data_IF_543167034323
#
_entry.id   IF_543167034323
#
_cell.length_a   1.000
_cell.length_b   1.000
_cell.length_c   1.000
_cell.angle_alpha   90.00
_cell.angle_beta   90.00
_cell.angle_gamma   90.00
#
_symmetry.space_group_name_H-M   'P 1'
#
loop_
_entity.id
_entity.type
_entity.pdbx_description
1 polymer ?
#
# COMPACT_ATOMS: atom_id res chain seq x y z
N UNK A 1 47.86 -7.15 8.37
CA UNK A 1 47.04 -6.81 7.05
C UNK A 1 46.38 -5.46 6.52
N UNK A 2 46.45 -5.21 5.50
CA UNK A 2 45.14 -4.43 5.58
C UNK A 2 43.97 -4.99 5.44
N UNK A 3 42.80 -3.92 6.17
CA UNK A 3 41.12 -4.64 6.34
C UNK A 3 40.75 -4.26 4.87
N UNK A 4 40.02 -5.66 3.94
CA UNK A 4 39.56 -5.20 2.66
C UNK A 4 38.18 -5.14 2.73
N UNK A 5 38.14 -3.64 2.57
CA UNK A 5 36.72 -2.79 2.63
C UNK A 5 36.13 -3.30 1.52
N UNK A 6 34.22 -2.85 2.23
CA UNK A 6 33.32 -3.16 0.53
C UNK A 6 33.63 -2.53 -0.32
N UNK A 7 34.24 -0.88 -0.23
CA UNK A 7 34.38 0.05 -0.83
C UNK A 7 35.79 -0.60 -1.67
N UNK A 8 36.74 -0.91 -1.33
CA UNK A 8 37.86 -1.29 -1.53
C UNK A 8 37.41 -2.30 -3.03
N UNK A 9 36.98 -3.73 -2.52
CA UNK A 9 36.01 -4.67 -3.27
C UNK A 9 35.32 -3.22 -4.39
N UNK A 10 34.54 -3.07 -4.34
CA UNK A 10 33.81 -2.11 -5.32
C UNK A 10 34.35 -1.01 -5.95
N UNK A 11 35.92 -0.82 -6.04
CA UNK A 11 36.16 -0.20 -6.97
C UNK A 11 37.11 -1.06 -7.84
N UNK A 12 36.87 -2.62 -7.88
CA UNK A 12 37.81 -3.90 -8.26
C UNK A 12 36.88 -4.62 -9.02
N UNK A 13 35.62 -4.37 -9.66
CA UNK A 13 34.50 -5.55 -10.15
C UNK A 13 34.99 -5.50 -11.66
N UNK A 14 35.79 -5.15 -12.19
CA UNK A 14 36.02 -5.40 -13.44
C UNK A 14 36.80 -7.21 -13.18
N UNK A 15 36.42 -7.50 -14.75
CA UNK A 15 37.01 -9.00 -15.25
C UNK A 15 35.83 -9.81 -14.41
N UNK A 16 34.51 -9.37 -14.18
CA UNK A 16 33.77 -10.44 -13.84
C UNK A 16 32.53 -10.70 -14.66
N UNK A 17 32.68 -12.03 -15.05
CA UNK A 17 31.46 -12.46 -16.49
C UNK A 17 30.17 -13.26 -15.53
N UNK A 18 29.25 -12.48 -16.62
CA UNK A 18 27.89 -12.68 -16.13
C UNK A 18 27.82 -14.41 -15.36
N UNK A 19 28.33 -15.52 -16.30
CA UNK A 19 28.26 -16.45 -15.98
C UNK A 19 29.13 -16.87 -14.45
N UNK A 20 29.82 -15.83 -14.07
CA UNK A 20 31.03 -16.18 -12.70
C UNK A 20 29.52 -15.33 -11.51
N UNK A 21 28.93 -14.14 -12.06
CA UNK A 21 27.89 -14.07 -11.07
C UNK A 21 26.94 -14.96 -11.36
N UNK A 22 26.44 -15.57 -11.76
CA UNK A 22 25.43 -16.61 -12.11
C UNK A 22 25.65 -17.70 -11.08
N UNK A 23 26.62 -18.08 -10.42
CA UNK A 23 27.15 -18.96 -9.80
C UNK A 23 27.28 -18.27 -8.58
N UNK A 24 26.91 -16.99 -7.94
CA UNK A 24 26.92 -16.24 -6.86
C UNK A 24 25.64 -16.00 -6.35
N UNK A 25 24.96 -16.73 -5.06
CA UNK A 25 23.58 -16.62 -4.57
C UNK A 25 23.96 -15.58 -3.41
N UNK A 26 22.56 -15.30 -3.10
CA UNK A 26 22.70 -14.11 -1.65
C UNK A 26 21.82 -15.02 -0.74
N UNK A 27 22.11 -15.25 0.23
CA UNK A 27 21.62 -16.33 1.04
C UNK A 27 21.47 -15.30 2.75
N UNK A 28 20.31 -16.04 3.40
CA UNK A 28 20.52 -14.86 4.09
C UNK A 28 20.68 -15.82 5.40
N UNK A 29 21.16 -16.39 6.87
CA UNK A 29 20.86 -17.11 7.87
C UNK A 29 19.87 -16.75 8.55
N UNK A 30 19.03 -17.66 8.61
CA UNK A 30 17.92 -17.71 9.31
C UNK A 30 18.20 -17.50 11.08
N UNK A 31 18.91 -18.50 11.39
CA UNK A 31 19.12 -18.04 12.85
C UNK A 31 19.78 -16.60 13.18
N UNK A 32 20.68 -16.48 12.62
CA UNK A 32 21.07 -14.97 12.51
C UNK A 32 20.93 -13.76 12.00
N UNK A 33 20.01 -13.82 11.29
CA UNK A 33 19.62 -12.93 10.24
C UNK A 33 20.46 -12.27 9.44
N UNK A 34 21.97 -12.74 9.21
CA UNK A 34 23.30 -12.57 8.68
C UNK A 34 23.16 -12.95 6.83
N UNK A 35 23.63 -11.86 6.42
CA UNK A 35 23.90 -11.96 4.70
C UNK A 35 25.19 -12.57 4.52
N UNK A 36 24.88 -13.54 3.98
CA UNK A 36 26.27 -14.29 3.18
C UNK A 36 25.95 -14.62 1.85
N UNK A 37 26.91 -14.64 0.88
CA UNK A 37 26.96 -15.15 -0.58
C UNK A 37 27.86 -16.70 -0.36
N UNK A 38 26.98 -17.69 -0.84
CA UNK A 38 27.47 -18.88 -1.70
C UNK A 38 27.79 -18.77 -2.95
N UNK A 39 29.46 -18.82 -3.25
CA UNK A 39 29.59 -18.91 -4.63
C UNK A 39 30.35 -20.43 -5.22
N UNK A 40 29.93 -21.04 -6.21
CA UNK A 40 29.92 -22.07 -6.82
C UNK A 40 31.77 -21.99 -7.10
N UNK A 41 32.17 -22.78 -7.44
CA UNK A 41 33.90 -22.77 -7.93
C UNK A 41 33.39 -22.67 -9.43
N UNK A 42 34.61 -21.83 -10.11
CA UNK A 42 34.53 -21.92 -11.58
C UNK A 42 35.10 -23.29 -12.10
N UNK A 43 35.82 -23.95 -11.64
CA UNK A 43 36.83 -25.07 -12.54
C UNK A 43 35.55 -26.12 -12.16
N UNK A 44 34.96 -26.80 -13.36
CA UNK A 44 34.16 -27.46 -13.87
C UNK A 44 34.54 -29.43 -13.41
N UNK A 45 35.52 -29.07 -13.07
CA UNK A 45 36.56 -30.40 -12.47
C UNK A 45 36.44 -30.87 -11.02
N UNK A 46 36.01 -29.57 -10.03
CA UNK A 46 36.31 -29.46 -8.93
C UNK A 46 34.97 -29.09 -7.97
N UNK A 47 34.26 -30.58 -8.49
CA UNK A 47 32.99 -31.11 -7.56
C UNK A 47 32.38 -29.98 -7.12
N UNK A 48 31.31 -28.95 -7.76
CA UNK A 48 30.08 -28.16 -7.09
C UNK A 48 30.60 -27.61 -6.11
N UNK A 49 32.37 -27.36 -5.47
CA UNK A 49 32.24 -26.89 -4.58
C UNK A 49 32.02 -25.53 -4.46
N UNK A 50 30.64 -25.60 -2.74
CA UNK A 50 30.35 -24.25 -3.04
C UNK A 50 31.16 -23.54 -1.59
N UNK A 51 31.66 -22.12 -1.98
CA UNK A 51 32.39 -21.38 -1.07
C UNK A 51 31.72 -20.27 -0.63
N UNK A 52 31.44 -20.16 0.96
CA UNK A 52 30.87 -18.99 1.87
C UNK A 52 31.50 -17.77 1.64
N UNK A 53 30.88 -16.45 1.17
CA UNK A 53 31.50 -15.43 1.75
C UNK A 53 30.64 -14.34 2.88
N UNK A 54 31.21 -14.06 3.59
CA UNK A 54 30.63 -13.00 4.59
C UNK A 54 31.44 -11.69 4.75
N UNK A 55 30.42 -10.89 5.13
CA UNK A 55 31.69 -9.52 5.50
C UNK A 55 30.80 -9.07 6.96
N UNK A 56 31.72 -8.53 7.76
CA UNK A 56 31.38 -7.62 8.68
C UNK A 56 32.74 -6.45 8.48
N UNK A 57 32.12 -5.94 9.44
CA UNK A 57 32.59 -3.87 9.28
C UNK A 57 34.00 -4.21 9.96
N UNK A 58 34.59 -4.66 11.37
CA UNK A 58 35.38 -4.78 11.88
C UNK A 58 36.90 -5.77 11.01
N UNK A 59 36.27 -6.73 10.68
CA UNK A 59 36.74 -8.20 10.21
C UNK A 59 37.60 -8.30 8.47
N UNK A 60 36.21 -7.64 8.07
CA UNK A 60 36.16 -7.31 6.49
C UNK A 60 35.84 -8.31 5.72
N UNK A 61 35.95 -8.98 4.85
CA UNK A 61 35.83 -10.12 3.80
C UNK A 61 36.23 -11.29 4.47
N UNK A 62 35.39 -12.60 4.46
CA UNK A 62 35.68 -13.47 4.90
C UNK A 62 35.16 -14.95 3.84
N UNK A 63 36.62 -15.52 3.44
CA UNK A 63 35.76 -16.49 2.04
C UNK A 63 36.34 -17.96 2.58
N UNK A 64 35.66 -18.97 2.54
CA UNK A 64 35.83 -20.17 3.28
C UNK A 64 37.02 -21.07 1.68
N UNK A 65 37.16 -20.24 0.86
CA UNK A 65 38.12 -21.11 -0.80
C UNK A 65 39.58 -20.55 0.40
N UNK A 66 40.68 -21.54 -0.16
CA UNK A 66 41.70 -21.59 -0.13
C UNK A 66 42.65 -19.93 -0.02
N UNK A 67 42.38 -19.19 -1.43
CA UNK A 67 42.55 -17.94 -0.92
C UNK A 67 41.81 -16.83 0.54
N UNK A 68 40.91 -17.21 0.90
CA UNK A 68 40.33 -16.37 2.35
C UNK A 68 41.19 -16.78 3.22
N UNK A 69 41.13 -18.22 3.55
CA UNK A 69 42.28 -19.00 4.29
C UNK A 69 43.56 -18.26 4.58
N UNK A 70 44.16 -17.88 4.11
CA UNK A 70 45.35 -17.34 3.68
C UNK A 70 45.23 -15.73 4.02
N UNK A 71 43.96 -15.46 3.82
CA UNK A 71 43.80 -13.67 4.08
C UNK A 71 44.08 -12.90 3.06
N UNK A 72 43.93 -13.66 1.70
CA UNK A 72 43.86 -13.21 0.43
C UNK A 72 45.34 -12.59 -0.34
N UNK A 73 46.16 -13.54 0.54
CA UNK A 73 47.83 -13.12 0.90
C UNK A 73 48.32 -13.83 -0.70
N UNK A 74 47.57 -15.17 -1.23
CA UNK A 74 47.65 -16.09 -2.64
C UNK A 74 46.83 -15.26 -3.77
N UNK A 75 46.35 -14.56 -4.01
CA UNK A 75 45.67 -13.81 -4.66
C UNK A 75 46.45 -13.42 -6.02
N UNK A 76 46.16 -13.72 -7.16
CA UNK A 76 46.88 -13.47 -8.29
C UNK A 76 46.00 -12.52 -9.01
N UNK A 77 45.21 -11.87 -8.57
CA UNK A 77 44.45 -10.73 -9.28
C UNK A 77 45.16 -9.66 -8.62
N UNK A 78 44.98 -8.41 -9.24
CA UNK A 78 46.29 -7.35 -9.22
C UNK A 78 45.55 -6.30 -8.38
N UNK A 79 44.22 -6.39 -7.87
CA UNK A 79 43.49 -6.07 -6.62
C UNK A 79 43.78 -6.70 -5.30
N UNK A 80 44.56 -7.65 -5.65
CA UNK A 80 44.67 -8.93 -4.47
C UNK A 80 43.05 -9.13 -3.74
N UNK A 81 42.54 -8.99 -3.93
CA UNK A 81 40.58 -9.53 -3.69
C UNK A 81 40.48 -10.88 -4.80
N UNK A 82 40.08 -12.19 -4.36
CA UNK A 82 39.51 -13.18 -4.73
C UNK A 82 38.67 -13.15 -5.68
N UNK A 83 37.95 -13.89 -6.61
CA UNK A 83 36.70 -13.26 -7.56
C UNK A 83 35.31 -13.48 -6.71
N UNK A 84 35.55 -14.64 -5.67
CA UNK A 84 34.14 -14.68 -4.91
C UNK A 84 33.57 -13.77 -4.31
N UNK A 85 34.48 -12.76 -3.37
CA UNK A 85 34.29 -11.80 -2.80
C UNK A 85 33.76 -11.00 -4.10
N UNK A 86 34.71 -10.45 -5.13
CA UNK A 86 33.97 -9.39 -6.08
C UNK A 86 32.62 -10.00 -6.28
N UNK A 87 32.65 -11.28 -6.63
CA UNK A 87 31.04 -11.89 -7.16
C UNK A 87 30.30 -11.20 -6.27
N UNK A 88 30.29 -11.89 -4.76
CA UNK A 88 29.45 -11.07 -4.18
C UNK A 88 29.49 -9.71 -3.86
N UNK A 89 30.25 -8.68 -3.75
CA UNK A 89 30.18 -7.54 -3.54
C UNK A 89 29.32 -6.83 -5.00
N UNK A 90 29.42 -7.34 -6.26
CA UNK A 90 28.71 -6.99 -7.16
C UNK A 90 27.25 -7.45 -7.22
N UNK A 91 27.24 -8.92 -6.54
CA UNK A 91 25.74 -8.98 -6.38
C UNK A 91 24.97 -8.43 -5.66
N UNK A 92 25.67 -7.90 -4.24
CA UNK A 92 24.73 -7.27 -3.49
C UNK A 92 24.78 -5.31 -3.69
N UNK A 93 25.68 -4.96 -4.71
CA UNK A 93 25.06 -4.08 -5.68
C UNK A 93 24.45 -3.85 -6.44
N UNK A 94 23.36 -5.48 -7.16
CA UNK A 94 22.44 -5.75 -7.88
C UNK A 94 21.48 -5.69 -7.09
N UNK A 95 21.51 -6.20 -5.80
CA UNK A 95 20.19 -6.59 -4.94
C UNK A 95 19.75 -4.97 -4.13
N UNK A 96 20.66 -4.35 -3.92
CA UNK A 96 20.49 -2.97 -3.72
C UNK A 96 19.74 -2.09 -4.64
N UNK A 97 20.14 -2.20 -6.01
CA UNK A 97 19.95 -1.25 -6.87
C UNK A 97 18.57 -1.75 -7.33
N UNK A 98 18.06 -3.19 -7.46
CA UNK A 98 16.94 -3.99 -7.43
C UNK A 98 15.43 -3.43 -6.62
N UNK A 99 16.60 -3.42 -5.06
CA UNK A 99 15.59 -3.13 -3.91
C UNK A 99 15.09 -1.56 -4.13
N UNK A 100 15.73 -0.89 -4.30
CA UNK A 100 15.73 0.67 -4.25
C UNK A 100 14.49 0.99 -5.66
N UNK A 101 14.75 0.45 -7.08
CA UNK A 101 13.86 0.34 -8.04
C UNK A 101 12.53 -0.08 -7.49
N UNK A 102 12.17 -1.12 -6.80
CA UNK A 102 11.00 -1.80 -6.03
C UNK A 102 10.64 -0.54 -5.35
N UNK A 103 11.30 -0.27 -4.34
CA UNK A 103 10.48 0.73 -2.97
C UNK A 103 10.18 2.02 -4.18
N UNK A 104 10.76 2.76 -4.89
CA UNK A 104 10.26 3.70 -5.93
C UNK A 104 9.37 3.23 -6.70
N UNK A 105 9.06 1.77 -7.06
CA UNK A 105 7.78 1.69 -7.55
C UNK A 105 6.67 1.42 -6.77
N UNK A 106 7.04 0.85 -5.86
CA UNK A 106 5.48 0.79 -4.55
C UNK A 106 5.46 2.54 -4.39
N UNK A 107 6.36 3.08 -3.59
CA UNK A 107 5.87 4.51 -3.33
C UNK A 107 5.06 5.38 -4.83
N UNK A 108 5.55 5.20 -5.90
CA UNK A 108 4.95 5.53 -6.76
C UNK A 108 3.20 4.94 -7.34
N UNK A 109 3.07 3.75 -6.41
CA UNK A 109 1.81 3.15 -6.84
C UNK A 109 0.92 3.81 -5.15
N UNK A 110 1.58 3.92 -4.14
CA UNK A 110 1.07 4.33 -3.07
C UNK A 110 0.54 5.64 -3.06
N UNK A 111 1.40 6.67 -3.81
CA UNK A 111 0.66 8.02 -4.52
C UNK A 111 -0.49 7.93 -5.55
N UNK A 112 -0.07 7.21 -6.31
CA UNK A 112 -1.44 7.19 -6.97
C UNK A 112 -2.57 6.94 -7.10
N UNK A 113 -2.46 6.05 -5.80
CA UNK A 113 -3.66 5.69 -4.99
C UNK A 113 -4.65 6.11 -3.96
N UNK A 114 -3.40 7.34 -3.49
CA UNK A 114 -3.77 8.61 -2.45
C UNK A 114 -4.52 9.74 -3.64
N UNK A 115 -3.93 10.28 -4.73
CA UNK A 115 -4.41 10.77 -5.57
C UNK A 115 -5.65 10.66 -6.10
N UNK A 116 -5.92 9.08 -6.37
CA UNK A 116 -7.26 8.81 -6.89
C UNK A 116 -8.23 8.84 -5.61
N UNK A 117 -7.97 8.13 -4.49
CA UNK A 117 -8.49 8.53 -3.10
C UNK A 117 -9.49 10.22 -2.96
N UNK A 118 -8.35 11.32 -2.98
CA UNK A 118 -8.60 12.39 -2.82
C UNK A 118 -9.24 12.98 -3.72
N UNK A 119 -9.47 12.49 -5.01
CA UNK A 119 -10.64 12.75 -6.17
C UNK A 119 -11.50 12.37 -6.08
N UNK A 120 -11.96 11.17 -5.61
CA UNK A 120 -12.77 10.34 -5.04
C UNK A 120 -13.95 10.83 -3.98
N UNK A 121 -12.91 11.74 -3.30
CA UNK A 121 -13.49 12.34 -1.50
C UNK A 121 -13.71 13.67 -2.30
N UNK A 122 -13.22 14.63 -3.59
CA UNK A 122 -13.49 15.69 -4.20
C UNK A 122 -14.58 15.40 -4.74
N UNK A 123 -15.09 14.46 -5.26
CA UNK A 123 -16.17 14.20 -6.16
C UNK A 123 -17.59 14.18 -5.30
N UNK A 124 -17.19 13.31 -3.79
CA UNK A 124 -18.41 12.90 -2.96
C UNK A 124 -18.67 14.63 -2.48
N UNK A 125 -17.77 15.34 -2.00
CA UNK A 125 -18.09 16.65 -1.55
C UNK A 125 -18.76 17.49 -2.36
N UNK A 126 -18.43 17.39 -3.54
CA UNK A 126 -19.35 17.60 -4.76
C UNK A 126 -20.11 17.57 -5.40
N UNK A 127 -20.60 16.34 -4.71
CA UNK A 127 -22.02 15.92 -5.27
C UNK A 127 -23.10 16.08 -3.89
N UNK A 128 -22.10 15.87 -2.46
CA UNK A 128 -23.00 16.51 -1.19
C UNK A 128 -23.02 18.01 -1.13
N UNK A 129 -22.25 19.06 -1.56
CA UNK A 129 -22.63 20.36 -1.93
C UNK A 129 -23.19 20.65 -3.06
N UNK A 130 -23.49 19.95 -4.03
CA UNK A 130 -24.79 20.56 -5.28
C UNK A 130 -25.84 20.40 -4.30
N UNK A 131 -26.64 21.79 -4.58
CA UNK A 131 -28.01 22.13 -3.62
C UNK A 131 -28.58 21.15 -4.36
N UNK A 132 -29.30 20.08 -3.66
CA UNK A 132 -30.22 18.98 -4.22
C UNK A 132 -31.33 19.92 -4.80
N UNK A 133 -31.65 20.18 -6.68
CA UNK A 133 -32.51 21.06 -6.97
C UNK A 133 -33.65 20.36 -6.71
N UNK A 134 -34.25 20.15 -5.17
CA UNK A 134 -35.46 19.78 -4.80
C UNK A 134 -36.21 21.23 -5.37
N UNK A 135 -37.34 21.01 -6.07
CA UNK A 135 -37.93 22.31 -6.36
C UNK A 135 -38.51 22.71 -5.04
N UNK A 136 -38.65 24.20 -4.86
CA UNK A 136 -38.76 24.66 -3.77
C UNK A 136 -40.16 24.31 -3.61
N UNK A 137 -40.97 24.00 -2.06
CA UNK A 137 -42.09 24.18 -1.79
C UNK A 137 -43.07 24.49 -3.03
N UNK A 138 -43.39 25.86 -3.36
CA UNK A 138 -43.76 26.76 -4.22
C UNK A 138 -43.65 25.86 -5.67
N UNK A 139 -42.46 25.66 -6.41
CA UNK A 139 -42.67 25.53 -7.73
C UNK A 139 -42.64 23.78 -7.81
N UNK A 140 -42.65 22.74 -6.59
CA UNK A 140 -43.08 21.96 -6.72
C UNK A 140 -44.42 21.67 -6.75
N UNK A 141 -45.38 22.80 -5.60
CA UNK A 141 -46.73 22.64 -6.24
C UNK A 141 -47.48 23.17 -7.16
N UNK A 142 -46.75 24.21 -8.29
CA UNK A 142 -47.24 24.72 -9.20
C UNK A 142 -47.16 23.37 -10.75
N UNK A 143 -45.67 22.75 -10.37
CA UNK A 143 -45.77 21.51 -10.99
C UNK A 143 -46.88 20.46 -11.04
N UNK A 144 -47.25 20.28 -9.69
CA UNK A 144 -48.10 19.20 -9.32
C UNK A 144 -49.48 19.47 -10.04
N UNK A 145 -49.80 20.97 -9.90
CA UNK A 145 -51.48 21.68 -10.43
C UNK A 145 -51.36 21.43 -11.76
N UNK A 146 -50.25 21.95 -12.02
CA UNK A 146 -50.40 21.83 -13.65
C UNK A 146 -50.38 20.45 -14.17
N UNK A 147 -49.59 19.44 -13.55
CA UNK A 147 -50.11 18.07 -14.05
C UNK A 147 -50.84 17.33 -13.88
N UNK A 148 -52.01 17.66 -12.43
CA UNK A 148 -52.86 16.95 -12.28
C UNK A 148 -53.99 17.71 -12.65
N UNK A 149 -55.86 17.36 -12.53
CA UNK A 149 -57.15 17.60 -12.54
C UNK A 149 -57.47 17.02 -11.77
N UNK A 150 -58.75 17.37 -10.90
CA UNK A 150 -59.77 16.98 -9.67
C UNK A 150 -60.86 17.39 -10.30
N UNK A 151 -61.67 16.44 -10.87
CA UNK A 151 -63.29 16.78 -11.41
C UNK A 151 -63.20 17.92 -12.43
N UNK A 152 -61.84 17.28 -13.74
CA UNK A 152 -61.70 17.79 -14.93
C UNK A 152 -60.94 19.43 -14.49
N UNK A 153 -61.19 20.21 -13.83
CA UNK A 153 -60.74 21.60 -13.44
C UNK A 153 -59.08 21.46 -12.58
N UNK A 154 -58.57 22.59 -12.87
CA UNK A 154 -56.96 22.61 -12.09
C UNK A 154 -57.19 23.11 -10.52
N UNK A 155 -56.62 21.69 -9.64
CA UNK A 155 -56.76 22.17 -8.20
C UNK A 155 -56.10 23.35 -7.43
N UNK A 156 -56.98 23.65 -6.77
CA UNK A 156 -56.79 24.59 -5.95
C UNK A 156 -55.08 24.68 -4.98
N UNK A 157 -54.48 25.22 -4.57
CA UNK A 157 -53.57 25.67 -3.82
C UNK A 157 -53.42 24.60 -2.35
N UNK A 158 -54.42 24.87 -1.70
CA UNK A 158 -54.76 23.96 -0.53
C UNK A 158 -54.86 22.49 -1.03
N UNK A 159 -55.92 22.31 -1.84
CA UNK A 159 -55.89 20.62 -2.25
C UNK A 159 -54.33 20.19 -2.83
N UNK A 160 -53.45 21.11 -3.76
CA UNK A 160 -52.18 20.49 -3.85
C UNK A 160 -51.60 20.49 -3.03
N UNK A 161 -51.48 21.34 -1.83
CA UNK A 161 -50.64 21.45 -0.37
C UNK A 161 -50.80 19.74 0.09
N UNK A 162 -52.35 19.32 0.12
CA UNK A 162 -53.03 18.45 1.00
C UNK A 162 -52.12 16.82 0.15
N UNK A 163 -52.69 16.61 -0.78
CA UNK A 163 -52.77 15.50 -1.66
C UNK A 163 -50.81 15.57 -1.92
N UNK A 164 -50.45 16.41 -2.08
CA UNK A 164 -48.38 16.22 -2.26
C UNK A 164 -47.77 16.29 -1.11
N UNK A 165 -48.35 16.81 -0.09
CA UNK A 165 -47.40 17.03 1.19
C UNK A 165 -47.65 16.18 2.27
N UNK A 166 -48.69 15.59 1.69
CA UNK A 166 -49.56 14.68 2.84
C UNK A 166 -50.20 14.68 4.21
N UNK A 167 -49.91 15.66 3.56
CA UNK A 167 -50.30 16.77 5.49
C UNK A 167 -51.29 16.14 6.01
N UNK A 168 -51.10 15.23 6.93
CA UNK A 168 -51.59 14.96 8.24
C UNK A 168 -52.29 15.75 8.46
N UNK A 169 -54.01 16.03 8.38
CA UNK A 169 -54.47 16.21 8.82
C UNK A 169 -53.96 16.72 10.37
N UNK A 170 -54.03 18.40 11.02
CA UNK A 170 -53.73 18.79 12.30
C UNK A 170 -54.52 17.85 13.61
N UNK A 171 -54.13 17.10 14.40
CA UNK A 171 -55.38 16.73 15.24
C UNK A 171 -55.73 17.99 16.18
N UNK A 172 -57.17 17.56 16.25
CA UNK A 172 -57.96 18.52 16.49
C UNK A 172 -57.75 18.51 18.26
N UNK A 173 -57.93 19.44 18.98
CA UNK A 173 -57.57 19.77 20.35
C UNK A 173 -57.93 18.57 21.15
N UNK A 174 -59.70 18.06 20.61
CA UNK A 174 -60.30 17.30 21.31
C UNK A 174 -59.72 15.41 21.33
N UNK A 175 -58.85 15.32 20.01
CA UNK A 175 -58.25 14.42 19.03
C UNK A 175 -57.03 13.94 20.42
N UNK A 176 -56.19 15.00 20.08
CA UNK A 176 -55.00 15.59 21.00
C UNK A 176 -54.91 15.03 22.92
N UNK A 177 -56.23 15.30 23.09
CA UNK A 177 -56.68 15.29 24.81
C UNK A 177 -56.68 13.93 24.93
N UNK A 178 -57.65 13.34 23.74
CA UNK A 178 -57.79 11.53 23.99
C UNK A 178 -56.88 10.87 23.51
N UNK A 179 -55.42 11.35 22.55
CA UNK A 179 -54.84 10.42 22.51
C UNK A 179 -53.62 10.98 23.51
N UNK A 180 -53.54 11.61 24.47
CA UNK A 180 -52.73 11.96 25.92
C UNK A 180 -53.07 10.76 27.13
N UNK A 181 -55.00 10.83 27.24
CA UNK A 181 -55.31 10.19 28.03
C UNK A 181 -55.00 8.69 27.64
N UNK A 182 -54.76 8.15 26.69
CA UNK A 182 -53.87 6.43 26.58
C UNK A 182 -52.69 6.34 27.01
N UNK A 183 -52.14 7.60 26.91
CA UNK A 183 -50.89 7.23 27.44
C UNK A 183 -50.32 7.75 29.24
N UNK A 184 -51.62 8.17 29.58
CA UNK A 184 -51.75 8.54 30.78
C UNK A 184 -50.93 6.77 31.75
N UNK A 185 -49.65 6.65 32.27
CA UNK A 185 -49.22 5.79 32.64
C UNK A 185 -50.37 5.26 33.49
N UNK A 186 -50.76 3.65 33.68
CA UNK A 186 -51.77 3.36 34.30
C UNK A 186 -50.91 2.79 35.74
N UNK A 187 -51.45 3.09 36.71
CA UNK A 187 -50.64 2.70 37.93
C UNK A 187 -50.51 1.35 37.95
N UNK A 188 -49.48 0.46 37.66
CA UNK A 188 -48.90 -1.08 37.60
C UNK A 188 -48.88 -1.59 39.29
N UNK A 189 -49.44 -2.08 39.82
CA UNK A 189 -49.53 -2.42 41.55
C UNK A 189 -48.42 -4.21 41.18
N UNK A 190 -47.56 -3.61 41.93
CA UNK A 190 -45.97 -4.36 41.97
C UNK A 190 -46.58 -5.60 43.40
N UNK A 191 -47.30 -6.47 42.85
CA UNK A 191 -47.39 -7.70 44.16
C UNK A 191 -45.94 -8.73 44.55
#
# INVERSE_FOLDING_TARGET
MALITFEHVAAHLDGLTEAQLDKCHRTIDEATGQVFYQVESSEYEQNEQMYKVTYDEETGFHCTCKSGQWGFANVKHWSGVDWHVRASVKRELEFRAEAQTRQDADAREQEARREEAAKKEQERQQEQAAPADEPTREQALERFRDAHRIDGRRPTREEAERLLFKVSPRPTREEAERDMQRYQARPFRIM
#
